data_IF_040169768388
#
_entry.id   IF_040169768388
#
_cell.length_a   1.000
_cell.length_b   1.000
_cell.length_c   1.000
_cell.angle_alpha   90.00
_cell.angle_beta   90.00
_cell.angle_gamma   90.00
#
_symmetry.space_group_name_H-M   'P 1'
#
loop_
_entity.id
_entity.type
_entity.pdbx_description
1 polymer ?
#
# COMPACT_ATOMS: atom_id res chain seq x y z
N UNK A 1 29.12 -13.68 6.69
CA UNK A 1 28.40 -13.08 8.24
C UNK A 1 27.68 -14.70 8.52
N UNK A 2 27.61 -14.69 10.07
CA UNK A 2 27.30 -16.34 10.39
C UNK A 2 25.70 -15.56 10.77
N UNK A 3 24.59 -15.90 10.11
CA UNK A 3 23.26 -16.02 10.76
C UNK A 3 23.07 -16.54 12.21
N UNK A 4 23.03 -15.55 12.95
CA UNK A 4 22.82 -15.90 14.22
C UNK A 4 20.91 -16.07 14.40
N UNK A 5 20.48 -17.09 15.43
CA UNK A 5 19.29 -17.03 15.91
C UNK A 5 18.93 -16.50 17.15
N UNK A 6 20.36 -16.19 17.83
CA UNK A 6 20.13 -15.17 18.97
C UNK A 6 19.59 -14.05 19.28
N UNK A 7 18.71 -13.77 19.98
CA UNK A 7 17.44 -12.93 20.06
C UNK A 7 18.46 -11.21 20.26
N UNK A 8 18.76 -10.21 19.17
CA UNK A 8 19.25 -9.42 19.39
C UNK A 8 19.28 -8.61 20.51
N UNK A 9 20.14 -7.64 20.96
CA UNK A 9 20.43 -6.63 21.92
C UNK A 9 19.41 -5.53 21.55
N UNK A 10 18.16 -5.39 22.28
CA UNK A 10 17.54 -4.62 21.74
C UNK A 10 17.03 -3.45 22.81
N UNK A 11 16.87 -2.09 23.28
CA UNK A 11 16.58 -1.22 23.80
C UNK A 11 15.35 -0.66 24.02
N UNK A 12 14.05 -1.11 23.32
CA UNK A 12 12.80 -1.01 23.51
C UNK A 12 11.72 -1.28 24.63
N UNK A 13 10.40 -1.17 24.45
CA UNK A 13 9.98 -1.88 25.90
C UNK A 13 9.42 -3.16 25.42
N UNK A 14 9.60 -3.99 24.80
CA UNK A 14 9.98 -5.60 24.71
C UNK A 14 11.19 -6.12 24.13
N UNK A 15 11.29 -7.28 24.47
CA UNK A 15 12.32 -8.30 24.16
C UNK A 15 12.08 -9.57 23.42
N UNK A 16 12.75 -10.16 22.63
CA UNK A 16 12.55 -11.26 21.65
C UNK A 16 12.85 -12.57 23.01
N UNK A 17 12.32 -13.05 23.32
CA UNK A 17 12.41 -14.30 24.52
C UNK A 17 12.40 -15.26 23.65
N UNK A 18 11.81 -15.57 22.98
CA UNK A 18 12.08 -17.18 22.08
C UNK A 18 11.60 -16.52 20.36
N UNK A 19 12.11 -17.18 19.54
CA UNK A 19 12.24 -17.53 17.64
C UNK A 19 12.03 -18.93 17.41
N UNK A 20 10.98 -18.91 17.04
CA UNK A 20 10.99 -20.32 16.22
C UNK A 20 11.16 -20.11 14.37
N UNK A 21 11.94 -19.63 13.87
CA UNK A 21 11.83 -19.43 12.22
C UNK A 21 10.68 -20.03 11.65
N UNK A 22 9.92 -19.23 11.21
CA UNK A 22 8.59 -19.63 9.99
C UNK A 22 8.01 -20.28 11.06
N UNK A 23 7.72 -20.28 12.49
CA UNK A 23 6.62 -20.40 13.46
C UNK A 23 6.24 -19.70 14.31
N UNK A 24 7.21 -18.86 15.42
CA UNK A 24 6.41 -17.86 16.01
C UNK A 24 7.25 -16.87 16.49
N UNK A 25 7.07 -16.41 17.28
CA UNK A 25 7.95 -14.99 17.88
C UNK A 25 7.39 -14.98 19.42
N UNK A 26 8.01 -15.09 20.42
CA UNK A 26 7.81 -14.16 21.35
C UNK A 26 8.14 -13.17 22.10
N UNK A 27 7.45 -11.91 22.18
CA UNK A 27 8.44 -10.67 22.78
C UNK A 27 7.56 -10.82 24.10
N UNK A 28 8.59 -10.50 25.34
CA UNK A 28 8.62 -10.36 26.57
C UNK A 28 8.48 -9.13 27.16
N UNK A 29 7.94 -7.97 27.98
CA UNK A 29 7.97 -6.99 28.34
C UNK A 29 9.69 -6.95 29.28
N UNK A 30 9.97 -5.57 28.76
CA UNK A 30 11.56 -5.51 29.29
C UNK A 30 11.25 -4.47 30.72
N UNK A 31 11.33 -5.09 31.43
CA UNK A 31 11.71 -4.89 33.12
C UNK A 31 12.30 -3.87 33.21
N UNK A 32 13.34 -3.51 32.73
CA UNK A 32 14.69 -2.32 32.50
C UNK A 32 14.38 -1.58 31.61
N UNK A 33 13.28 -1.40 30.94
CA UNK A 33 12.91 -0.18 29.74
C UNK A 33 13.22 0.68 30.37
N UNK A 34 14.21 1.83 29.98
CA UNK A 34 14.32 3.35 29.99
C UNK A 34 13.75 4.09 30.11
N UNK A 35 12.89 4.49 29.28
CA UNK A 35 11.46 4.86 28.61
C UNK A 35 9.83 4.59 29.90
N UNK A 36 10.14 3.83 30.42
CA UNK A 36 9.00 3.32 31.23
C UNK A 36 8.97 4.97 31.72
N UNK A 37 8.98 5.47 32.11
CA UNK A 37 8.53 6.49 33.11
C UNK A 37 8.22 8.00 32.30
N UNK A 38 8.78 7.92 31.04
CA UNK A 38 8.42 9.40 30.16
C UNK A 38 6.97 9.16 29.68
N UNK A 39 6.69 10.62 29.75
CA UNK A 39 5.11 10.93 29.74
C UNK A 39 4.82 10.18 28.76
N UNK A 40 5.12 10.78 27.58
CA UNK A 40 4.51 10.27 26.07
C UNK A 40 4.40 8.41 26.22
N UNK A 41 4.74 7.75 27.16
CA UNK A 41 5.05 6.41 27.32
C UNK A 41 4.08 5.69 28.46
N UNK A 42 3.59 7.30 29.45
CA UNK A 42 2.23 6.65 30.23
C UNK A 42 1.16 6.07 29.63
N UNK A 43 0.48 4.54 30.11
CA UNK A 43 -0.32 3.65 29.64
C UNK A 43 -0.11 3.06 28.56
N UNK A 44 0.92 3.00 27.95
CA UNK A 44 1.77 2.05 27.16
C UNK A 44 2.18 0.83 27.46
N UNK A 45 2.27 -0.05 26.62
CA UNK A 45 3.02 -1.49 26.83
C UNK A 45 2.28 -2.06 27.89
N UNK A 46 1.23 -2.29 27.73
CA UNK A 46 -0.20 -2.93 28.63
C UNK A 46 -0.02 -4.62 28.85
N UNK A 47 0.59 -4.78 27.49
CA UNK A 47 0.67 -6.61 27.55
C UNK A 47 1.82 -6.59 28.01
N UNK A 48 2.29 -8.23 28.96
CA UNK A 48 3.72 -8.52 29.92
C UNK A 48 4.28 -9.40 28.95
N UNK A 49 3.62 -10.40 27.89
CA UNK A 49 3.72 -11.15 26.59
C UNK A 49 2.90 -11.01 25.79
N UNK A 50 3.59 -10.94 24.37
CA UNK A 50 3.07 -10.76 22.82
C UNK A 50 4.00 -12.13 22.34
N UNK A 51 2.57 -13.03 22.10
CA UNK A 51 3.05 -14.11 20.96
C UNK A 51 2.63 -13.55 19.42
N UNK A 52 3.51 -14.04 19.03
CA UNK A 52 2.82 -14.30 17.30
C UNK A 52 3.01 -14.82 16.66
N UNK A 53 1.73 -16.22 16.50
CA UNK A 53 1.97 -17.05 15.54
C UNK A 53 2.33 -16.23 13.82
N UNK A 54 2.98 -17.54 13.02
CA UNK A 54 3.39 -17.38 11.65
C UNK A 54 2.05 -18.57 10.74
N UNK A 55 1.46 -18.23 10.08
CA UNK A 55 0.53 -18.95 9.07
C UNK A 55 0.84 -19.34 7.70
N UNK A 56 0.81 -19.81 7.19
CA UNK A 56 1.47 -20.13 5.38
C UNK A 56 0.57 -19.97 4.75
N UNK A 57 -1.22 -20.10 5.41
CA UNK A 57 -2.28 -19.83 4.76
C UNK A 57 -3.28 -19.30 5.41
N UNK A 58 -3.67 -17.99 4.47
CA UNK A 58 -4.71 -17.21 5.40
C UNK A 58 -6.19 -17.86 5.73
N UNK A 59 -6.47 -19.04 5.36
CA UNK A 59 -7.71 -19.66 5.37
C UNK A 59 -7.64 -20.40 6.94
N UNK A 60 -6.69 -21.05 6.86
CA UNK A 60 -5.67 -21.79 7.93
C UNK A 60 -5.45 -20.59 8.97
N UNK A 61 -5.42 -19.15 9.23
CA UNK A 61 -5.21 -18.38 10.27
C UNK A 61 -6.42 -18.09 10.45
N UNK A 62 -7.03 -17.87 9.54
CA UNK A 62 -8.77 -17.38 9.96
C UNK A 62 -9.37 -18.22 10.66
N UNK A 63 -9.30 -19.46 10.41
CA UNK A 63 -9.66 -20.56 11.51
C UNK A 63 -9.52 -20.46 12.50
N UNK A 64 -8.21 -20.61 12.54
CA UNK A 64 -7.20 -20.76 14.21
C UNK A 64 -8.05 -19.42 14.91
N UNK A 65 -7.89 -18.07 14.42
CA UNK A 65 -9.16 -16.96 14.65
C UNK A 65 -10.38 -17.48 15.25
N UNK A 66 -10.81 -17.98 14.52
CA UNK A 66 -12.24 -18.30 14.84
C UNK A 66 -12.33 -19.45 16.01
N UNK A 67 -11.51 -20.10 15.86
CA UNK A 67 -11.31 -21.18 17.40
C UNK A 67 -10.36 -20.71 18.25
N UNK A 68 -10.17 -19.14 18.33
CA UNK A 68 -9.48 -18.77 19.65
C UNK A 68 -8.35 -18.95 20.04
N UNK A 69 -7.47 -19.54 18.67
CA UNK A 69 -6.22 -19.96 19.00
C UNK A 69 -5.39 -18.44 19.06
N UNK A 70 -5.26 -17.65 18.79
CA UNK A 70 -5.09 -16.26 19.09
C UNK A 70 -6.14 -15.18 18.79
N UNK A 71 -5.66 -14.27 19.20
CA UNK A 71 -6.31 -12.91 20.05
C UNK A 71 -6.96 -11.54 19.35
N UNK A 72 -5.89 -11.04 18.33
CA UNK A 72 -6.10 -10.33 17.85
C UNK A 72 -5.79 -10.76 16.38
N UNK A 73 -6.09 -10.20 14.85
CA UNK A 73 -6.25 -10.08 13.66
C UNK A 73 -6.49 -8.56 12.95
N UNK A 74 -5.91 -8.23 12.52
CA UNK A 74 -5.61 -7.19 11.39
C UNK A 74 -6.40 -7.85 9.98
N UNK A 75 -7.14 -7.43 9.86
CA UNK A 75 -7.50 -8.52 8.09
C UNK A 75 -7.05 -7.26 7.22
N UNK A 76 -6.70 -7.75 5.97
CA UNK A 76 -6.27 -7.42 5.02
C UNK A 76 -7.66 -7.96 3.81
N UNK A 77 -7.71 -8.86 3.79
CA UNK A 77 -8.81 -9.58 2.98
C UNK A 77 -10.18 -8.61 2.59
N UNK A 78 -10.77 -7.87 1.93
CA UNK A 78 -11.72 -7.29 1.26
C UNK A 78 -12.82 -8.55 1.47
N UNK A 79 -12.63 -9.39 0.89
CA UNK A 79 -13.41 -10.56 0.76
C UNK A 79 -13.36 -11.26 2.15
N UNK A 80 -12.97 -11.50 3.11
CA UNK A 80 -12.48 -12.24 4.55
C UNK A 80 -13.25 -11.21 5.12
N UNK A 81 -13.59 -10.15 5.03
CA UNK A 81 -14.08 -8.97 5.89
C UNK A 81 -15.42 -8.73 5.51
N UNK A 82 -15.58 -8.79 4.49
CA UNK A 82 -17.31 -9.06 4.25
C UNK A 82 -17.94 -10.40 4.24
N UNK A 83 -17.48 -11.30 4.22
CA UNK A 83 -17.87 -12.83 4.27
C UNK A 83 -17.58 -13.79 5.56
N UNK A 84 -16.47 -13.52 6.25
CA UNK A 84 -15.91 -14.26 7.09
C UNK A 84 -16.50 -14.44 8.15
N UNK A 85 -16.45 -12.88 8.66
CA UNK A 85 -16.73 -12.41 9.85
C UNK A 85 -18.57 -12.46 10.69
N UNK A 86 -18.87 -13.43 10.14
CA UNK A 86 -20.33 -13.59 10.71
C UNK A 86 -20.42 -14.85 11.61
N UNK A 87 -19.63 -15.27 12.21
CA UNK A 87 -19.69 -16.54 12.77
C UNK A 87 -20.47 -16.27 14.17
N UNK A 88 -20.57 -17.40 15.37
CA UNK A 88 -21.20 -17.66 16.19
C UNK A 88 -20.62 -16.73 17.03
N UNK A 89 -19.39 -16.41 17.94
CA UNK A 89 -18.78 -15.41 18.44
C UNK A 89 -18.67 -14.54 18.00
N UNK A 90 -18.99 -13.99 16.99
CA UNK A 90 -19.30 -12.25 16.88
C UNK A 90 -20.89 -11.93 16.73
N UNK A 91 -21.70 -12.91 16.50
CA UNK A 91 -22.91 -12.63 17.27
C UNK A 91 -23.31 -12.51 18.30
N UNK A 92 -22.76 -13.42 19.26
CA UNK A 92 -22.45 -13.42 20.35
C UNK A 92 -22.22 -12.03 21.45
N UNK A 93 -20.92 -11.48 20.24
CA UNK A 93 -20.56 -10.25 21.07
C UNK A 93 -18.80 -10.73 21.77
N UNK A 94 -18.82 -12.15 21.77
CA UNK A 94 -17.23 -12.76 22.12
C UNK A 94 -16.23 -12.43 21.04
N UNK A 95 -16.52 -11.86 20.25
CA UNK A 95 -14.79 -11.31 18.94
C UNK A 95 -15.92 -10.31 18.94
N UNK A 96 -15.27 -8.92 19.19
CA UNK A 96 -15.25 -7.82 18.18
C UNK A 96 -14.73 -7.53 17.10
N UNK A 97 -15.34 -6.97 15.95
CA UNK A 97 -15.07 -6.55 14.91
C UNK A 97 -15.18 -5.28 14.42
N UNK A 98 -14.24 -4.71 14.31
CA UNK A 98 -14.25 -2.90 14.06
C UNK A 98 -13.62 -2.71 12.71
N UNK A 99 -13.98 -1.37 12.15
CA UNK A 99 -13.17 -0.55 11.47
C UNK A 99 -12.45 0.57 12.94
N UNK A 100 -11.34 0.84 12.35
CA UNK A 100 -10.41 1.67 12.76
C UNK A 100 -10.26 3.23 12.25
N UNK A 101 -10.71 4.09 12.13
CA UNK A 101 -10.08 5.35 10.44
C UNK A 101 -8.35 5.57 11.59
N UNK A 102 -7.65 5.92 10.55
CA UNK A 102 -6.13 6.50 10.80
C UNK A 102 -6.43 7.97 9.46
N UNK A 103 -5.50 8.90 9.81
CA UNK A 103 -5.25 10.05 8.92
C UNK A 103 -4.05 10.04 8.79
N UNK A 104 -2.96 8.99 8.84
CA UNK A 104 -1.99 8.98 7.96
C UNK A 104 -1.92 8.70 6.46
N UNK A 105 -1.04 9.64 5.67
CA UNK A 105 -1.52 8.92 4.00
C UNK A 105 -1.20 7.75 3.81
N UNK A 106 -2.44 7.50 2.95
CA UNK A 106 -2.01 5.72 2.25
C UNK A 106 -1.33 5.38 1.39
N UNK A 107 -0.38 6.25 1.22
CA UNK A 107 0.46 6.14 -0.17
C UNK A 107 0.38 5.75 -1.37
N UNK A 108 0.90 5.55 -2.19
CA UNK A 108 0.31 5.20 -3.63
C UNK A 108 0.96 3.52 -4.32
N UNK A 109 -0.35 2.40 -4.16
CA UNK A 109 -0.19 1.45 -4.82
C UNK A 109 -0.66 1.96 -6.10
N UNK A 110 0.06 1.26 -7.35
CA UNK A 110 -0.43 1.55 -8.80
C UNK A 110 0.73 0.43 -9.77
N UNK A 111 0.11 0.52 -10.72
CA UNK A 111 0.83 -0.62 -11.65
C UNK A 111 1.82 0.14 -12.34
N UNK A 112 2.94 0.18 -11.92
CA UNK A 112 3.92 1.10 -12.34
C UNK A 112 5.11 1.03 -13.80
N UNK A 113 5.31 2.10 -14.82
CA UNK A 113 5.75 1.87 -16.24
C UNK A 113 7.24 2.01 -15.81
N UNK A 114 7.95 0.63 -16.27
CA UNK A 114 9.24 0.59 -16.71
C UNK A 114 10.14 1.54 -17.82
N UNK A 115 10.28 3.12 -17.45
CA UNK A 115 10.18 4.02 -18.81
C UNK A 115 11.77 3.98 -19.36
N UNK A 116 12.35 2.97 -18.97
CA UNK A 116 13.33 2.17 -19.47
C UNK A 116 13.14 2.15 -20.86
N UNK A 117 12.00 1.33 -21.03
CA UNK A 117 11.53 0.37 -21.86
C UNK A 117 10.92 1.97 -23.09
N UNK A 118 10.93 1.77 -24.48
CA UNK A 118 10.68 2.79 -25.61
C UNK A 118 9.27 3.25 -25.69
N UNK A 119 7.95 1.86 -25.32
CA UNK A 119 6.63 2.43 -25.66
C UNK A 119 6.11 2.88 -24.09
N UNK A 120 7.05 3.17 -23.27
CA UNK A 120 6.71 4.16 -21.76
C UNK A 120 7.03 5.26 -21.96
N UNK A 121 7.84 5.79 -22.78
CA UNK A 121 8.57 6.67 -22.48
C UNK A 121 7.72 8.09 -22.75
N UNK A 122 6.97 7.95 -23.96
CA UNK A 122 5.52 8.77 -24.04
C UNK A 122 4.66 8.97 -22.94
N UNK A 123 4.70 10.33 -22.55
CA UNK A 123 3.18 10.51 -21.49
C UNK A 123 2.04 9.97 -21.99
N UNK A 124 1.78 10.67 -23.35
CA UNK A 124 0.69 10.33 -23.71
C UNK A 124 0.02 8.93 -23.45
N UNK A 125 1.02 7.70 -23.97
CA UNK A 125 0.75 6.91 -23.99
C UNK A 125 0.52 5.96 -22.59
N UNK A 126 1.27 6.35 -20.91
CA UNK A 126 1.22 6.18 -20.44
C UNK A 126 -0.75 6.26 -20.04
N UNK A 127 -0.64 7.95 -20.43
CA UNK A 127 -2.05 8.53 -19.96
C UNK A 127 -2.90 7.76 -20.41
N UNK A 128 -2.92 7.14 -22.11
CA UNK A 128 -4.06 6.41 -22.39
C UNK A 128 -3.99 5.07 -21.85
N UNK A 129 -2.79 4.46 -21.47
CA UNK A 129 -3.18 2.73 -20.82
C UNK A 129 -3.96 2.81 -19.25
N UNK A 130 -3.70 3.91 -18.99
CA UNK A 130 -4.73 4.42 -17.58
C UNK A 130 -6.23 4.18 -17.79
N UNK A 131 -6.84 4.31 -19.05
CA UNK A 131 -8.14 4.53 -19.20
C UNK A 131 -8.44 3.05 -19.31
N UNK A 132 -7.55 2.29 -19.29
CA UNK A 132 -8.09 0.71 -19.62
C UNK A 132 -8.24 0.18 -17.89
N UNK A 133 -8.12 0.41 -16.67
CA UNK A 133 -8.06 0.34 -15.91
C UNK A 133 -9.45 0.55 -15.43
N UNK A 134 -10.54 -0.76 -14.85
CA UNK A 134 -11.94 0.08 -14.34
C UNK A 134 -11.77 -0.64 -12.90
N UNK A 135 -11.40 0.49 -12.14
CA UNK A 135 -10.88 0.51 -10.44
C UNK A 135 -13.09 0.10 -10.21
N UNK A 136 -14.10 0.79 -10.85
CA UNK A 136 -15.37 0.87 -9.94
C UNK A 136 -16.28 -0.57 -10.48
N UNK A 137 -15.63 -1.29 -11.61
CA UNK A 137 -15.94 -2.51 -11.87
C UNK A 137 -15.20 -3.25 -10.85
N UNK A 138 -13.86 -3.52 -10.51
CA UNK A 138 -12.98 -4.26 -9.95
C UNK A 138 -13.65 -3.73 -8.46
N UNK A 139 -13.75 -3.02 -8.15
CA UNK A 139 -13.92 -2.48 -6.62
C UNK A 139 -15.46 -3.27 -6.36
N UNK A 140 -16.05 -3.47 -7.29
CA UNK A 140 -17.95 -3.85 -6.64
C UNK A 140 -17.59 -5.37 -7.28
N UNK A 141 -16.93 -6.04 -8.07
CA UNK A 141 -17.04 -7.30 -8.18
C UNK A 141 -16.16 -8.61 -7.28
N UNK A 142 -14.78 -7.43 -7.00
CA UNK A 142 -13.71 -8.35 -6.93
C UNK A 142 -13.52 -7.64 -5.20
N UNK A 143 -13.63 -6.36 -4.59
CA UNK A 143 -13.49 -6.21 -3.20
C UNK A 143 -14.48 -5.68 -2.36
N UNK A 144 -15.52 -5.63 -2.90
CA UNK A 144 -16.88 -5.70 -2.05
C UNK A 144 -17.59 -4.09 -1.75
N UNK A 145 -16.99 -3.24 -2.54
CA UNK A 145 -16.57 -2.03 -2.42
C UNK A 145 -15.95 -1.10 -1.30
N UNK A 146 -14.58 -2.22 -0.99
CA UNK A 146 -14.15 -2.27 0.40
C UNK A 146 -13.22 -1.06 0.31
N UNK A 147 -13.05 -0.58 -0.99
CA UNK A 147 -11.40 0.81 -1.23
C UNK A 147 -11.79 1.81 -1.96
N UNK A 148 -11.34 2.96 -1.45
CA UNK A 148 -11.16 4.26 -2.03
C UNK A 148 -10.29 4.31 -3.60
N UNK A 149 -10.58 4.61 -4.31
CA UNK A 149 -9.66 5.04 -5.85
C UNK A 149 -8.66 5.90 -5.35
N UNK A 150 -7.55 5.48 -5.37
CA UNK A 150 -6.17 6.36 -4.63
C UNK A 150 -6.38 7.69 -5.94
N UNK A 151 -5.73 9.16 -5.72
CA UNK A 151 -5.72 10.08 -6.50
C UNK A 151 -4.34 10.93 -6.17
N UNK A 152 -3.56 10.32 -5.11
CA UNK A 152 -2.46 11.05 -4.92
C UNK A 152 -1.44 10.24 -4.30
N UNK A 153 -0.07 10.80 -4.25
CA UNK A 153 0.77 9.86 -4.01
C UNK A 153 0.37 10.05 -2.13
N UNK A 154 0.46 10.94 -1.60
CA UNK A 154 -0.26 11.08 -0.53
C UNK A 154 -1.62 10.92 0.16
N UNK A 155 -2.57 10.55 -0.38
CA UNK A 155 -4.30 10.09 -0.16
C UNK A 155 -4.23 10.09 1.29
N UNK A 156 -5.19 10.62 1.81
CA UNK A 156 -6.10 10.41 2.98
C UNK A 156 -4.75 11.22 4.44
N UNK A 157 -4.67 12.50 3.75
CA UNK A 157 -3.44 13.46 4.48
C UNK A 157 -3.49 15.15 3.77
N UNK A 158 -3.14 15.96 4.81
CA UNK A 158 -2.91 17.14 4.46
C UNK A 158 -1.99 17.15 3.36
N UNK A 159 -1.71 15.95 3.04
CA UNK A 159 0.05 16.61 1.74
C UNK A 159 -0.68 16.23 0.37
N UNK A 160 -1.73 15.91 0.48
CA UNK A 160 -2.50 15.82 -0.64
C UNK A 160 -2.86 16.64 -1.70
N UNK A 161 -2.20 16.94 -3.27
CA UNK A 161 -3.12 17.92 -4.11
C UNK A 161 -4.45 17.46 -4.72
N UNK A 162 -5.33 17.34 -3.92
CA UNK A 162 -6.84 17.10 -4.33
C UNK A 162 -7.35 18.21 -4.53
N UNK A 163 -7.03 19.58 -5.04
CA UNK A 163 -7.68 20.89 -5.27
C UNK A 163 -7.02 21.51 -6.80
N UNK A 164 -7.09 22.83 -7.04
CA UNK A 164 -6.59 23.41 -7.94
C UNK A 164 -5.33 24.02 -6.79
N UNK A 165 -4.04 24.25 -7.53
CA UNK A 165 -2.67 24.75 -6.96
C UNK A 165 -2.95 25.82 -5.99
N UNK A 166 -2.97 26.34 -4.81
CA UNK A 166 -2.64 27.16 -3.72
C UNK A 166 -1.65 28.67 -4.95
N UNK A 167 -1.77 29.16 -4.17
CA UNK A 167 -1.07 31.06 -4.17
C UNK A 167 0.23 30.40 -4.47
N UNK A 168 0.64 29.90 -2.89
CA UNK A 168 2.00 29.34 -2.97
C UNK A 168 2.52 28.28 -3.77
N UNK A 169 1.77 27.80 -3.90
CA UNK A 169 1.79 26.23 -4.88
C UNK A 169 2.58 27.06 -6.22
N UNK A 170 1.33 28.10 -6.88
CA UNK A 170 1.63 28.60 -8.06
C UNK A 170 3.22 29.27 -8.38
N UNK A 171 3.70 29.97 -7.20
CA UNK A 171 4.25 30.57 -7.47
C UNK A 171 6.03 29.55 -7.54
N UNK A 172 5.67 28.58 -6.83
CA UNK A 172 6.71 27.54 -6.84
C UNK A 172 6.75 26.93 -8.53
N UNK A 173 5.70 26.88 -9.49
CA UNK A 173 5.02 25.80 -10.34
C UNK A 173 5.42 26.80 -11.79
N UNK A 174 5.02 27.99 -11.45
CA UNK A 174 5.65 29.17 -12.36
C UNK A 174 7.25 28.75 -12.81
N UNK A 175 8.39 28.99 -11.98
CA UNK A 175 9.39 28.91 -12.33
C UNK A 175 9.59 27.65 -13.17
N UNK A 176 8.60 26.35 -12.99
CA UNK A 176 8.95 25.64 -14.47
C UNK A 176 7.65 25.45 -15.69
N UNK A 177 7.11 26.30 -15.61
CA UNK A 177 6.34 26.69 -17.01
C UNK A 177 6.87 25.84 -17.82
N UNK A 178 6.25 25.72 -18.97
CA UNK A 178 6.74 24.81 -20.06
C UNK A 178 8.08 23.38 -19.71
N UNK A 179 8.38 23.86 -18.47
CA UNK A 179 9.27 22.25 -18.27
C UNK A 179 8.06 21.10 -17.18
N UNK A 180 7.02 21.53 -17.11
CA UNK A 180 5.82 20.67 -16.70
C UNK A 180 4.69 20.59 -17.48
N UNK A 181 3.80 19.41 -17.31
CA UNK A 181 2.46 19.23 -17.87
C UNK A 181 1.82 20.79 -17.52
N UNK A 182 1.11 21.64 -18.89
CA UNK A 182 -0.04 22.61 -18.39
C UNK A 182 -1.64 22.08 -17.52
N UNK A 183 -1.66 20.93 -17.50
CA UNK A 183 -2.62 20.77 -17.43
C UNK A 183 -2.55 20.77 -15.40
N UNK A 184 -1.34 21.01 -15.05
CA UNK A 184 -0.65 21.26 -13.79
C UNK A 184 -2.15 22.23 -13.18
N UNK A 185 -1.54 23.36 -14.01
CA UNK A 185 -2.03 24.79 -13.35
C UNK A 185 -3.26 24.87 -13.42
N UNK A 186 -4.45 24.20 -14.12
CA UNK A 186 -5.97 24.86 -14.50
C UNK A 186 -6.90 23.61 -14.65
N UNK A 187 -6.28 21.97 -14.17
CA UNK A 187 -6.71 20.65 -13.94
C UNK A 187 -6.52 20.44 -12.60
N UNK A 188 -7.72 19.48 -12.03
CA UNK A 188 -7.69 19.13 -10.68
C UNK A 188 -6.76 17.66 -10.97
N UNK A 189 -6.17 16.55 -10.33
CA UNK A 189 -6.03 15.45 -11.02
C UNK A 189 -6.70 14.26 -10.64
N UNK A 190 -7.59 13.74 -11.66
CA UNK A 190 -8.80 12.50 -11.50
C UNK A 190 -8.20 11.45 -12.50
N UNK A 191 -8.09 10.24 -11.75
CA UNK A 191 -8.25 9.15 -12.34
C UNK A 191 -8.93 8.73 -13.26
N UNK A 192 -9.26 8.06 -14.54
CA UNK A 192 -10.05 7.68 -15.28
C UNK A 192 -11.05 6.89 -14.29
N UNK A 193 -12.61 7.37 -14.86
CA UNK A 193 -13.86 6.40 -13.91
C UNK A 193 -14.50 6.15 -15.34
N UNK A 194 -15.32 5.16 -13.89
CA UNK A 194 -16.51 4.40 -15.30
C UNK A 194 -17.87 4.23 -14.55
N UNK A 195 -17.79 5.16 -13.20
CA UNK A 195 -19.37 5.27 -12.63
C UNK A 195 -20.10 5.78 -13.64
N UNK A 196 -20.27 6.68 -14.57
CA UNK A 196 -21.23 7.12 -15.25
C UNK A 196 -21.62 5.76 -16.58
N UNK A 197 -22.81 6.17 -17.28
CA UNK A 197 -23.20 5.37 -18.18
C UNK A 197 -22.06 4.83 -19.37
N UNK A 198 -21.39 3.81 -19.89
CA UNK A 198 -20.83 3.82 -21.00
C UNK A 198 -19.32 4.05 -20.39
N UNK A 199 -18.97 4.49 -19.12
CA UNK A 199 -17.91 4.98 -18.59
C UNK A 199 -16.38 4.28 -19.44
N UNK A 200 -16.46 2.71 -19.36
CA UNK A 200 -14.98 2.57 -19.88
C UNK A 200 -15.60 2.65 -21.52
N UNK A 201 -16.65 2.49 -22.58
CA UNK A 201 -16.79 2.63 -23.63
C UNK A 201 -15.62 3.84 -23.86
N UNK A 202 -16.30 5.10 -23.11
CA UNK A 202 -15.64 6.26 -23.35
C UNK A 202 -14.28 6.41 -23.10
N UNK A 203 -13.93 5.73 -21.66
CA UNK A 203 -12.28 5.74 -21.36
C UNK A 203 -11.52 4.90 -22.91
N UNK A 204 -12.05 3.86 -23.05
CA UNK A 204 -11.57 3.00 -24.08
C UNK A 204 -11.36 4.47 -25.65
N UNK A 205 -12.04 4.46 -25.69
CA UNK A 205 -12.41 5.87 -26.78
C UNK A 205 -11.43 6.69 -26.64
N UNK A 206 -10.91 7.14 -25.24
CA UNK A 206 -10.09 8.18 -25.42
C UNK A 206 -8.88 7.65 -25.14
N UNK A 207 -8.38 6.80 -24.83
CA UNK A 207 -7.56 5.68 -24.77
C UNK A 207 -6.97 5.69 -26.65
N UNK A 208 -7.98 5.53 -27.25
CA UNK A 208 -7.23 4.76 -28.86
C UNK A 208 -7.12 6.77 -29.16
N UNK A 209 -7.93 7.50 -29.20
CA UNK A 209 -7.21 8.91 -29.34
C UNK A 209 -6.21 9.12 -28.97
N UNK A 210 -5.82 9.23 -28.12
CA UNK A 210 -4.47 9.39 -27.31
C UNK A 210 -3.26 8.50 -28.02
N UNK A 211 -3.28 7.23 -28.27
CA UNK A 211 -2.55 6.44 -28.71
C UNK A 211 -2.57 6.75 -30.32
N UNK A 212 -3.68 7.74 -31.11
CA UNK A 212 -3.55 7.43 -32.26
C UNK A 212 -2.90 8.66 -32.69
N UNK A 213 -2.83 10.01 -31.85
CA UNK A 213 -2.16 11.33 -31.51
C UNK A 213 -0.39 11.20 -31.88
N UNK A 214 -0.44 9.80 -31.17
CA UNK A 214 0.96 9.41 -31.06
C UNK A 214 1.95 8.29 -32.19
N UNK A 215 0.76 8.49 -33.58
CA UNK A 215 0.89 7.53 -34.20
C UNK A 215 1.02 5.82 -33.82
N UNK A 216 0.15 5.86 -32.81
CA UNK A 216 -0.06 3.91 -32.57
C UNK A 216 -1.27 3.83 -33.53
N UNK A 217 -1.69 2.84 -34.41
CA UNK A 217 -3.00 2.67 -35.01
C UNK A 217 -3.08 1.29 -35.37
N UNK A 218 -4.19 0.85 -35.32
CA UNK A 218 -4.93 -0.35 -35.33
C UNK A 218 -4.66 -1.15 -36.76
N UNK A 219 -4.01 -1.84 -36.87
CA UNK A 219 -3.54 -2.91 -38.05
C UNK A 219 -3.74 -4.26 -37.54
N UNK A 220 -4.84 -4.98 -38.98
CA UNK A 220 -4.62 -6.74 -38.43
C UNK A 220 -5.10 -7.01 -36.77
N UNK A 221 -6.02 -5.94 -36.19
CA UNK A 221 -6.59 -6.30 -35.23
C UNK A 221 -5.37 -5.54 -33.75
N UNK A 222 -4.08 -5.52 -34.04
CA UNK A 222 -3.03 -5.04 -33.25
C UNK A 222 -2.66 -3.73 -33.34
N UNK A 223 -2.34 -3.19 -32.54
CA UNK A 223 -1.63 -1.12 -31.96
C UNK A 223 -0.29 -1.94 -32.93
N UNK A 224 0.02 -1.14 -34.33
CA UNK A 224 1.25 -0.82 -34.30
C UNK A 224 1.44 0.73 -34.64
N UNK A 225 2.82 0.60 -34.24
CA UNK A 225 3.55 1.85 -34.62
C UNK A 225 3.47 2.72 -35.89
N UNK A 226 2.49 3.29 -36.70
CA UNK A 226 2.75 3.50 -38.23
C UNK A 226 4.02 4.06 -38.66
N UNK A 227 4.80 4.40 -38.26
CA UNK A 227 6.24 4.89 -38.76
C UNK A 227 6.98 3.45 -38.84
N UNK A 228 7.37 3.02 -37.72
CA UNK A 228 7.94 1.53 -37.63
C UNK A 228 7.58 0.10 -38.00
N UNK A 229 6.24 0.25 -37.74
CA UNK A 229 5.46 -1.31 -37.64
C UNK A 229 5.58 -2.08 -36.38
N UNK A 230 6.31 -1.59 -35.49
CA UNK A 230 6.48 -2.14 -34.37
C UNK A 230 5.18 -2.51 -33.34
N UNK A 231 4.48 -3.34 -32.45
CA UNK A 231 3.45 -4.20 -32.47
C UNK A 231 3.57 -3.56 -30.86
N UNK A 232 2.49 -2.85 -29.90
CA UNK A 232 2.58 -2.65 -29.02
C UNK A 232 2.46 -3.73 -28.35
N UNK A 233 2.85 -4.50 -27.51
CA UNK A 233 2.98 -5.55 -26.69
C UNK A 233 4.22 -4.95 -25.01
N UNK A 234 3.40 -6.21 -24.31
CA UNK A 234 4.25 -5.96 -22.94
C UNK A 234 4.25 -7.05 -21.78
N UNK A 235 4.91 -7.05 -21.33
CA UNK A 235 4.49 -8.00 -19.61
C UNK A 235 4.17 -7.36 -18.40
N UNK A 236 3.24 -7.84 -17.94
CA UNK A 236 3.29 -7.53 -16.03
C UNK A 236 3.91 -8.29 -15.39
N UNK A 237 4.50 -8.40 -15.01
CA UNK A 237 5.25 -9.22 -13.59
C UNK A 237 4.53 -8.96 -12.22
N UNK A 238 4.38 -9.84 -11.97
CA UNK A 238 3.24 -10.20 -10.34
C UNK A 238 4.43 -10.91 -9.74
N UNK A 239 4.43 -10.72 -8.41
CA UNK A 239 5.01 -11.55 -7.39
C UNK A 239 4.05 -12.55 -6.80
N UNK A 240 2.50 -12.31 -7.04
CA UNK A 240 1.29 -13.10 -6.20
C UNK A 240 0.47 -13.06 -6.90
N UNK A 241 -0.09 -15.03 -6.96
CA UNK A 241 -1.06 -15.09 -8.14
C UNK A 241 -2.88 -14.29 -7.39
N UNK A 242 -2.64 -13.73 -6.02
CA UNK A 242 -3.67 -12.76 -5.64
C UNK A 242 -3.91 -11.69 -6.53
N UNK A 243 -2.78 -11.01 -7.17
CA UNK A 243 -3.38 -9.47 -8.48
C UNK A 243 -3.61 -10.41 -9.54
N UNK A 244 -3.32 -11.28 -10.06
CA UNK A 244 -4.06 -12.22 -11.43
C UNK A 244 -5.35 -11.57 -11.61
N UNK A 245 -6.15 -11.65 -10.55
CA UNK A 245 -7.13 -11.11 -10.90
C UNK A 245 -7.86 -10.04 -11.23
N UNK A 246 -7.16 -9.33 -10.58
CA UNK A 246 -6.84 -7.52 -10.80
C UNK A 246 -6.43 -7.03 -12.19
N UNK A 247 -5.71 -7.84 -12.67
CA UNK A 247 -4.60 -7.88 -14.13
C UNK A 247 -5.52 -8.33 -15.44
N UNK A 248 -6.26 -9.26 -14.47
CA UNK A 248 -7.32 -10.12 -16.20
C UNK A 248 -7.85 -9.14 -16.86
N UNK A 249 -8.79 -8.41 -16.04
CA UNK A 249 -10.04 -7.65 -16.75
C UNK A 249 -9.24 -6.16 -17.39
N UNK A 250 -8.51 -5.76 -16.75
CA UNK A 250 -7.67 -4.36 -17.38
C UNK A 250 -6.78 -5.30 -18.47
N UNK A 251 -6.26 -7.02 -18.45
CA UNK A 251 -5.69 -7.52 -19.62
C UNK A 251 -6.61 -7.57 -21.16
N UNK A 252 -8.30 -7.29 -20.08
CA UNK A 252 -9.24 -7.48 -21.57
C UNK A 252 -9.72 -6.43 -22.23
N UNK A 253 -9.60 -5.38 -21.49
CA UNK A 253 -9.45 -3.77 -21.49
C UNK A 253 -8.19 -3.40 -22.13
N UNK A 254 -7.29 -3.69 -22.50
CA UNK A 254 -6.01 -3.44 -23.77
C UNK A 254 -6.15 -4.26 -24.71
N UNK A 255 -6.34 -5.54 -24.62
CA UNK A 255 -6.70 -6.36 -25.63
C UNK A 255 -8.00 -5.45 -26.60
N UNK A 256 -8.63 -4.78 -26.43
CA UNK A 256 -10.03 -4.41 -27.14
C UNK A 256 -8.94 -2.76 -27.87
N UNK A 257 -7.54 -2.54 -27.35
CA UNK A 257 -7.06 -0.95 -27.94
C UNK A 257 -6.07 -1.83 -29.27
N UNK A 258 -6.33 -3.58 -28.98
CA UNK A 258 -5.07 -4.21 -30.20
C UNK A 258 -3.68 -3.51 -29.50
N UNK A 259 -3.64 -3.71 -27.79
CA UNK A 259 -2.55 -4.27 -27.04
C UNK A 259 -2.15 -5.80 -26.61
N UNK A 260 -1.42 -6.02 -26.94
CA UNK A 260 -1.01 -7.44 -26.11
C UNK A 260 0.12 -7.56 -24.98
N UNK A 261 -0.86 -8.03 -23.69
CA UNK A 261 -0.14 -8.25 -22.32
C UNK A 261 -0.19 -9.81 -22.60
N UNK A 262 1.31 -10.19 -21.95
CA UNK A 262 1.34 -11.10 -21.33
C UNK A 262 1.45 -10.95 -19.69
N UNK A 263 1.08 -12.11 -18.88
CA UNK A 263 0.99 -11.58 -17.49
C UNK A 263 2.09 -13.05 -16.81
N UNK A 264 3.14 -12.43 -16.12
CA UNK A 264 4.13 -13.27 -15.33
C UNK A 264 3.96 -13.21 -14.00
N UNK A 265 3.50 -14.36 -13.37
CA UNK A 265 3.40 -14.50 -11.69
C UNK A 265 5.02 -15.22 -11.02
N UNK A 266 5.70 -14.63 -10.73
CA UNK A 266 6.94 -15.33 -10.39
C UNK A 266 6.92 -15.61 -8.66
N UNK A 267 6.80 -16.63 -7.71
CA UNK A 267 6.35 -17.17 -6.57
C UNK A 267 7.48 -16.94 -5.62
N UNK A 268 9.13 -17.46 -6.59
CA UNK A 268 10.00 -17.26 -5.95
C UNK A 268 10.28 -15.86 -5.78
N UNK A 269 10.65 -15.49 -4.33
CA UNK A 269 10.81 -14.04 -3.96
C UNK A 269 12.33 -13.70 -4.46
N UNK A 270 13.32 -14.79 -4.56
CA UNK A 270 14.68 -14.60 -4.95
C UNK A 270 14.82 -14.32 -6.09
N UNK A 271 14.22 -15.11 -7.22
CA UNK A 271 14.05 -14.63 -8.71
C UNK A 271 13.18 -13.43 -8.76
N UNK A 272 11.93 -13.15 -8.18
CA UNK A 272 11.18 -11.82 -8.58
C UNK A 272 12.11 -10.64 -8.17
N UNK A 273 12.85 -10.61 -7.10
CA UNK A 273 14.09 -9.07 -6.34
C UNK A 273 14.74 -9.54 -7.64
N UNK A 274 15.30 -10.31 -8.26
CA UNK A 274 16.67 -9.94 -8.80
C UNK A 274 15.86 -9.46 -10.34
N UNK A 275 14.96 -9.95 -10.40
CA UNK A 275 14.82 -9.20 -11.95
C UNK A 275 13.73 -7.42 -11.63
N UNK A 276 13.64 -6.90 -10.13
CA UNK A 276 13.08 -6.15 -9.97
C UNK A 276 14.78 -5.62 -9.77
N UNK A 277 15.79 -5.66 -9.78
CA UNK A 277 17.11 -5.47 -9.18
C UNK A 277 17.91 -4.78 -10.37
N UNK A 278 17.56 -6.25 -11.41
CA UNK A 278 18.14 -5.84 -13.08
C UNK A 278 17.03 -5.02 -14.09
N UNK A 279 16.18 -4.79 -13.04
CA UNK A 279 15.53 -4.07 -14.37
C UNK A 279 14.44 -4.73 -15.61
N UNK A 280 14.50 -5.98 -14.76
CA UNK A 280 14.13 -6.99 -16.29
C UNK A 280 12.67 -7.17 -16.28
N UNK A 281 11.70 -5.81 -16.61
CA UNK A 281 10.37 -6.01 -16.51
C UNK A 281 10.05 -5.05 -17.15
N UNK A 282 8.75 -5.25 -17.75
CA UNK A 282 7.68 -3.71 -18.26
C UNK A 282 6.84 -2.91 -17.64
N UNK A 283 6.06 -3.56 -16.94
CA UNK A 283 5.16 -3.17 -15.61
C UNK A 283 5.19 -4.07 -14.64
N UNK A 284 5.33 -3.27 -13.60
CA UNK A 284 4.93 -4.01 -12.11
C UNK A 284 4.00 -3.58 -11.25
N UNK A 285 3.51 -4.38 -10.02
CA UNK A 285 2.70 -3.39 -9.06
C UNK A 285 4.04 -2.82 -8.21
N UNK A 286 3.37 -1.60 -8.02
CA UNK A 286 4.29 -0.84 -6.68
C UNK A 286 3.32 -0.17 -5.69
N UNK A 287 4.14 -0.68 -4.39
CA UNK A 287 3.60 0.04 -3.19
C UNK A 287 4.40 0.99 -2.49
N UNK A 288 4.24 2.44 -2.43
CA UNK A 288 5.09 3.65 -2.41
C UNK A 288 4.32 3.83 -1.28
N UNK A 289 4.99 3.65 0.01
CA UNK A 289 4.33 4.05 1.55
C UNK A 289 4.77 5.48 1.24
N UNK A 290 4.21 6.34 2.56
CA UNK A 290 4.26 7.76 2.55
C UNK A 290 3.78 7.76 4.14
N UNK A 291 4.35 9.04 4.78
CA UNK A 291 4.51 9.56 5.75
C UNK A 291 4.19 11.07 6.09
N UNK A 292 3.75 11.06 7.34
CA UNK A 292 3.26 12.64 7.43
C UNK A 292 4.67 13.39 7.50
N UNK A 293 5.35 13.41 7.45
CA UNK A 293 6.63 14.43 7.07
C UNK A 293 7.61 13.80 6.12
N UNK A 294 7.74 13.51 4.58
CA UNK A 294 8.26 12.82 3.61
C UNK A 294 9.58 14.14 3.70
N UNK A 295 10.66 13.04 3.20
CA UNK A 295 12.03 13.66 3.26
C UNK A 295 13.17 13.28 2.42
N UNK A 296 14.16 12.25 2.66
CA UNK A 296 14.73 11.72 2.33
C UNK A 296 14.53 10.71 1.08
N UNK A 297 13.95 10.13 1.61
CA UNK A 297 13.01 8.76 1.01
C UNK A 297 12.55 9.12 -0.43
N UNK A 298 12.56 10.52 -0.70
CA UNK A 298 11.89 10.60 -2.20
C UNK A 298 12.79 10.97 -2.76
N UNK A 299 14.43 11.03 -2.87
CA UNK A 299 15.28 10.59 -3.50
C UNK A 299 15.24 9.94 -3.68
N UNK A 300 15.30 8.43 -2.96
CA UNK A 300 15.34 7.20 -3.58
C UNK A 300 14.00 7.02 -4.20
N UNK A 301 12.75 7.40 -4.68
CA UNK A 301 11.68 7.29 -5.25
C UNK A 301 11.89 7.77 -6.59
N UNK A 302 12.17 8.79 -6.60
CA UNK A 302 12.15 9.85 -8.07
C UNK A 302 13.43 10.59 -8.21
N UNK A 303 14.24 10.62 -7.33
CA UNK A 303 15.87 11.48 -7.43
C UNK A 303 16.38 10.83 -9.38
N UNK A 304 16.71 11.40 -10.22
CA UNK A 304 17.37 11.16 -11.02
C UNK A 304 19.01 10.16 -11.08
N UNK A 305 18.99 10.79 -10.41
CA UNK A 305 20.59 9.80 -9.36
C UNK A 305 19.86 7.98 -8.82
N UNK A 306 19.06 8.00 -8.59
CA UNK A 306 18.74 6.64 -8.40
C UNK A 306 18.35 6.00 -9.65
N UNK A 307 18.25 6.43 -10.82
CA UNK A 307 16.85 5.64 -11.92
C UNK A 307 17.63 4.80 -12.56
N UNK A 308 18.83 4.72 -12.65
CA UNK A 308 19.72 3.44 -13.01
C UNK A 308 20.34 2.55 -12.01
N UNK A 309 20.75 3.00 -10.93
CA UNK A 309 21.31 2.14 -9.78
C UNK A 309 20.38 0.97 -9.53
N UNK A 310 21.14 0.12 -9.13
CA UNK A 310 20.37 -1.42 -9.37
C UNK A 310 19.88 -1.75 -7.75
N UNK A 311 18.96 -2.22 -6.96
CA UNK A 311 18.48 -2.31 -6.18
C UNK A 311 17.51 -0.86 -5.70
N UNK A 312 17.35 0.27 -6.46
CA UNK A 312 17.06 1.46 -6.45
C UNK A 312 15.33 1.47 -6.67
N UNK A 313 14.81 1.47 -5.06
CA UNK A 313 13.25 1.51 -5.58
C UNK A 313 12.85 2.59 -6.61
N UNK A 314 13.72 3.32 -6.91
CA UNK A 314 13.34 4.32 -8.39
C UNK A 314 12.94 3.07 -9.72
N UNK A 315 11.54 2.11 -9.28
CA UNK A 315 11.53 1.39 -10.52
C UNK A 315 11.20 1.46 -11.72
N UNK A 316 10.15 3.11 -11.51
CA UNK A 316 10.13 3.81 -13.19
C UNK A 316 10.68 4.20 -13.83
N UNK A 317 11.95 4.32 -13.02
CA UNK A 317 13.15 4.89 -13.72
C UNK A 317 13.00 6.45 -14.08
N UNK A 318 12.44 7.17 -12.84
CA UNK A 318 11.83 8.12 -13.10
C UNK A 318 13.40 9.39 -13.18
N UNK A 319 13.58 9.96 -14.14
CA UNK A 319 14.68 10.94 -14.81
C UNK A 319 14.00 12.59 -15.30
N UNK A 320 13.77 13.30 -13.88
CA UNK A 320 13.13 14.75 -13.89
C UNK A 320 13.76 15.83 -13.12
N UNK A 321 14.84 16.53 -13.95
CA UNK A 321 15.19 17.65 -13.29
C UNK A 321 14.07 18.66 -12.57
N UNK A 322 13.24 18.55 -12.69
CA UNK A 322 12.84 19.53 -11.97
C UNK A 322 11.47 19.20 -10.90
N UNK A 323 11.75 17.54 -10.67
CA UNK A 323 11.24 16.54 -9.47
C UNK A 323 13.04 16.67 -8.64
N UNK A 324 14.08 16.43 -9.02
CA UNK A 324 15.48 16.57 -8.37
C UNK A 324 14.74 17.75 -7.33
N UNK A 325 15.11 19.07 -8.16
CA UNK A 325 14.67 20.62 -7.49
C UNK A 325 13.88 20.63 -6.53
N UNK A 326 12.69 20.53 -6.79
CA UNK A 326 11.65 20.31 -5.76
C UNK A 326 11.69 19.10 -4.80
N UNK A 327 11.95 17.76 -4.68
CA UNK A 327 12.75 16.94 -3.27
C UNK A 327 13.97 17.83 -2.75
N UNK A 328 14.87 18.57 -2.79
CA UNK A 328 15.75 19.09 -2.80
C UNK A 328 15.35 20.17 -1.26
N UNK A 329 14.08 21.05 -1.83
CA UNK A 329 13.48 22.06 -1.69
C UNK A 329 12.70 21.52 -0.49
N UNK A 330 11.78 19.93 -0.70
CA UNK A 330 11.18 19.48 -0.10
C UNK A 330 11.94 19.00 1.40
N UNK A 331 12.89 18.40 1.32
CA UNK A 331 14.04 18.05 2.35
C UNK A 331 14.75 19.15 2.93
N UNK A 332 14.89 20.35 2.77
CA UNK A 332 15.24 21.60 3.61
C UNK A 332 14.45 22.19 3.57
N UNK A 333 12.90 22.18 3.56
CA UNK A 333 11.85 23.06 4.27
C UNK A 333 11.87 23.23 5.70
N UNK A 334 12.01 24.40 6.23
CA UNK A 334 11.83 25.10 7.48
C UNK A 334 10.74 24.64 8.79
N UNK A 335 9.52 24.83 7.63
CA UNK A 335 8.48 24.85 8.60
C UNK A 335 7.52 23.38 8.04
N UNK A 336 6.47 23.01 8.64
CA UNK A 336 5.01 22.64 7.71
C UNK A 336 4.92 22.67 7.24
N UNK A 337 4.36 24.36 6.47
CA UNK A 337 3.62 24.52 5.87
C UNK A 337 4.65 24.62 4.70
N UNK A 338 5.76 25.37 4.41
CA UNK A 338 6.53 24.79 3.89
C UNK A 338 6.80 23.38 3.30
N UNK A 339 6.69 22.25 3.90
CA UNK A 339 7.20 21.00 3.79
C UNK A 339 5.40 20.70 3.33
N UNK A 340 4.59 20.96 3.20
CA UNK A 340 3.14 20.88 2.78
C UNK A 340 3.27 21.10 1.48
N UNK A 341 3.27 22.57 1.23
CA UNK A 341 3.64 23.41 -0.45
C UNK A 341 4.11 22.64 -1.37
N UNK A 342 5.57 22.00 -0.75
CA UNK A 342 6.78 21.32 -1.76
C UNK A 342 6.33 20.03 -1.79
N UNK A 343 5.64 19.12 -0.71
CA UNK A 343 5.37 17.96 -1.32
C UNK A 343 3.76 17.94 -2.17
N UNK A 344 3.00 18.73 -2.07
CA UNK A 344 1.81 19.14 -2.74
C UNK A 344 1.93 19.34 -4.54
N UNK A 345 3.52 20.01 -4.32
CA UNK A 345 4.07 20.65 -5.87
C UNK A 345 4.73 19.34 -6.34
N UNK A 346 5.46 18.24 -5.73
CA UNK A 346 5.51 16.75 -6.31
C UNK A 346 4.75 16.18 -6.61
N UNK A 347 3.83 15.80 -5.64
CA UNK A 347 2.31 15.42 -6.04
C UNK A 347 1.80 15.41 -7.48
N UNK A 348 1.50 17.03 -7.69
CA UNK A 348 0.89 17.04 -8.68
C UNK A 348 1.86 16.53 -9.22
N UNK A 349 3.02 17.09 -9.85
CA UNK A 349 4.10 17.03 -11.07
C UNK A 349 4.24 15.30 -11.09
N UNK A 350 4.13 13.94 -10.05
CA UNK A 350 4.67 12.89 -10.18
C UNK A 350 2.73 12.53 -11.19
N UNK A 351 2.09 12.97 -10.24
CA UNK A 351 0.24 12.58 -10.78
C UNK A 351 0.50 12.62 -12.31
N UNK A 352 0.66 13.91 -13.14
CA UNK A 352 0.53 14.36 -14.23
C UNK A 352 1.38 14.17 -15.77
N UNK A 353 2.29 13.17 -14.65
CA UNK A 353 3.53 12.70 -15.41
C UNK A 353 3.15 11.37 -15.90
N UNK A 354 2.38 10.47 -15.01
CA UNK A 354 1.54 9.73 -15.30
C UNK A 354 2.45 7.92 -15.49
N UNK A 355 3.46 8.47 -14.07
CA UNK A 355 4.46 7.16 -14.31
C UNK A 355 3.84 6.03 -13.84
N UNK A 356 2.27 6.22 -13.07
CA UNK A 356 1.81 4.65 -12.77
C UNK A 356 0.30 4.80 -13.18
N UNK A 357 -0.35 3.77 -12.74
CA UNK A 357 -1.33 3.39 -12.92
C UNK A 357 -2.32 3.68 -11.89
N UNK A 358 -2.57 4.68 -10.62
CA UNK A 358 -3.20 4.68 -9.42
C UNK A 358 -3.89 3.42 -9.37
N UNK A 359 -3.64 2.51 -8.02
CA UNK A 359 -4.43 1.37 -7.69
C UNK A 359 -6.38 2.36 -7.04
N UNK A 360 -5.58 1.73 -5.52
CA UNK A 360 -6.68 1.97 -4.33
C UNK A 360 -6.31 1.50 -3.18
N UNK A 361 -6.74 2.08 -2.07
CA UNK A 361 -6.18 2.80 -0.67
C UNK A 361 -7.46 2.55 -0.10
N UNK A 362 -7.27 2.13 1.55
CA UNK A 362 -8.26 1.92 2.67
C UNK A 362 -8.08 3.16 3.63
N UNK A 363 -8.68 3.91 3.87
CA UNK A 363 -8.41 4.76 5.25
C UNK A 363 -9.31 4.30 6.70
N UNK A 364 -9.02 3.32 6.87
CA UNK A 364 -8.92 2.29 8.17
C UNK A 364 -8.85 1.12 8.34
N UNK A 365 -7.97 0.71 9.82
CA UNK A 365 -8.12 -0.51 10.04
C UNK A 365 -8.92 -1.14 9.73
N UNK A 366 -9.28 -2.59 9.76
CA UNK A 366 -10.56 -4.33 9.77
C UNK A 366 -9.52 -4.73 10.81
N UNK A 367 -10.27 -4.90 12.11
CA UNK A 367 -9.39 -5.23 12.98
C UNK A 367 -10.68 -6.37 13.75
N UNK A 368 -10.54 -7.40 13.89
CA UNK A 368 -11.06 -8.24 14.95
C UNK A 368 -10.34 -9.11 16.39
N UNK A 369 -10.62 -8.93 17.17
CA UNK A 369 -10.33 -9.15 18.33
C UNK A 369 -11.18 -10.34 19.39
N UNK A 370 -10.91 -10.84 20.12
CA UNK A 370 -11.88 -11.87 20.77
C UNK A 370 -11.75 -10.49 22.17
N UNK A 371 -13.16 -10.69 22.78
CA UNK A 371 -13.35 -9.92 23.77
C UNK A 371 -13.32 -10.15 25.00
N UNK A 372 -11.83 -9.69 25.67
CA UNK A 372 -10.96 -10.15 26.55
C UNK A 372 -9.63 -9.18 26.53
N UNK A 373 -9.68 -8.35 25.42
CA UNK A 373 -9.09 -7.04 25.13
C UNK A 373 -9.95 -5.64 25.50
N UNK A 374 -9.33 -4.53 25.84
CA UNK A 374 -9.87 -2.99 26.01
C UNK A 374 -9.12 -2.55 25.41
N UNK A 375 -9.33 -1.13 24.76
CA UNK A 375 -8.92 -0.56 24.12
C UNK A 375 -8.95 1.52 24.61
N UNK A 376 -8.36 2.02 24.43
CA UNK A 376 -9.33 3.59 24.60
C UNK A 376 -10.52 4.18 24.09
N UNK A 377 -11.28 4.74 24.44
CA UNK A 377 -12.35 5.18 23.56
C UNK A 377 -12.09 6.53 22.52
N UNK A 378 -10.68 6.56 22.52
CA UNK A 378 -10.38 7.37 21.65
C UNK A 378 -9.08 7.02 20.98
N UNK A 379 -8.65 6.88 19.56
CA UNK A 379 -8.02 6.29 19.03
C UNK A 379 -6.50 7.42 18.43
N UNK A 380 -5.82 6.93 18.81
CA UNK A 380 -4.83 7.75 17.73
C UNK A 380 -4.68 8.24 16.70
N UNK A 381 -4.62 9.28 16.18
CA UNK A 381 -5.14 9.86 14.91
C UNK A 381 -4.32 9.20 13.69
N UNK A 382 -2.90 8.95 13.87
CA UNK A 382 -1.92 8.44 12.66
C UNK A 382 -1.87 6.79 12.56
N UNK A 383 -2.10 6.16 13.45
CA UNK A 383 -2.02 4.88 13.89
C UNK A 383 -3.00 3.81 14.38
N UNK A 384 -2.97 2.73 14.60
CA UNK A 384 -4.36 1.85 15.37
C UNK A 384 -4.21 1.61 16.51
N UNK A 385 -2.90 2.69 17.60
CA UNK A 385 -2.54 2.39 18.88
C UNK A 385 -2.55 1.40 19.80
N UNK A 386 -2.31 0.39 19.31
CA UNK A 386 -2.14 -1.04 19.94
C UNK A 386 -1.15 -0.77 21.12
N UNK A 387 -0.80 -0.17 21.22
CA UNK A 387 0.57 0.25 22.40
C UNK A 387 -0.20 0.59 23.82
N UNK A 388 -2.02 1.26 23.17
CA UNK A 388 -2.46 1.41 24.33
C UNK A 388 -3.50 0.36 25.21
N UNK A 389 -3.78 -0.56 24.27
CA UNK A 389 -4.76 -1.83 24.33
C UNK A 389 -4.32 -2.66 25.48
N UNK A 390 -5.31 -3.04 26.05
CA UNK A 390 -4.94 -4.25 27.28
C UNK A 390 -5.56 -5.07 27.51
N UNK A 391 -5.17 -5.96 28.14
CA UNK A 391 -5.99 -7.45 28.77
C UNK A 391 -6.96 -7.04 29.71
N UNK A 392 -8.16 -7.22 29.59
CA UNK A 392 -9.27 -6.67 30.35
C UNK A 392 -9.93 -8.23 31.08
N UNK A 393 -9.67 -8.37 32.67
CA UNK A 393 -9.99 -9.88 33.31
C UNK A 393 -11.53 -9.61 33.42
N UNK A 394 -12.22 -8.96 33.60
CA UNK A 394 -13.31 -8.87 33.72
C UNK A 394 -14.38 -9.60 32.50
N UNK A 395 -13.67 -8.52 31.34
CA UNK A 395 -14.70 -9.15 30.09
C UNK A 395 -13.95 -10.78 29.69
N UNK A 396 -12.71 -11.35 30.39
CA UNK A 396 -12.25 -12.39 30.18
C UNK A 396 -12.90 -13.52 30.36
N UNK A 397 -13.67 -13.34 31.74
CA UNK A 397 -14.39 -14.04 32.26
C UNK A 397 -15.55 -14.63 31.99
N UNK A 398 -16.26 -13.48 31.01
CA UNK A 398 -17.28 -14.26 30.25
C UNK A 398 -17.33 -14.94 29.00
N UNK A 399 -15.82 -15.36 28.84
CA UNK A 399 -15.74 -15.67 27.55
C UNK A 399 -15.73 -17.28 27.82
N UNK A 400 -15.70 -17.95 26.88
CA UNK A 400 -15.83 -19.55 27.18
C UNK A 400 -14.48 -20.67 27.30
N UNK A 401 -14.33 -21.00 28.39
CA UNK A 401 -13.01 -21.74 29.00
C UNK A 401 -11.97 -22.17 27.88
N UNK A 402 -12.47 -22.27 26.72
CA UNK A 402 -11.65 -23.01 25.46
C UNK A 402 -10.49 -22.13 25.16
N UNK A 403 -10.77 -21.01 25.13
CA UNK A 403 -9.70 -19.73 24.64
C UNK A 403 -8.53 -19.39 25.79
N UNK A 404 -9.33 -20.26 27.44
CA UNK A 404 -8.36 -20.09 28.79
C UNK A 404 -6.76 -21.29 28.65
N UNK A 405 -7.35 -22.19 27.83
CA UNK A 405 -7.52 -23.88 28.22
C UNK A 405 -5.43 -23.85 27.45
N UNK A 406 -4.88 -23.03 26.75
CA UNK A 406 -3.66 -23.00 26.52
C UNK A 406 -3.29 -22.22 27.57
N UNK A 407 -3.40 -21.42 28.80
CA UNK A 407 -2.78 -20.78 29.56
C UNK A 407 -2.77 -21.11 30.81
N UNK A 408 -3.21 -22.76 30.96
CA UNK A 408 -2.96 -23.51 32.25
C UNK A 408 -1.55 -23.88 32.85
N UNK A 409 -0.63 -24.18 31.88
CA UNK A 409 0.93 -24.00 32.23
C UNK A 409 1.71 -23.27 32.19
N UNK A 410 0.98 -22.56 32.14
CA UNK A 410 1.55 -20.79 33.54
C UNK A 410 0.68 -20.10 34.05
N UNK A 411 0.99 -20.17 35.35
CA UNK A 411 0.21 -19.79 36.80
C UNK A 411 0.28 -18.22 36.07
N UNK A 412 1.05 -17.31 35.49
CA UNK A 412 1.59 -15.94 35.68
C UNK A 412 1.05 -15.18 34.35
N UNK A 413 0.63 -15.58 33.14
CA UNK A 413 0.57 -14.95 32.59
C UNK A 413 -1.10 -14.51 32.42
N UNK A 414 -1.11 -13.33 33.67
CA UNK A 414 -2.56 -12.73 33.01
C UNK A 414 -2.75 -11.77 32.33
N UNK A 415 -1.64 -11.47 31.25
CA UNK A 415 -1.41 -10.06 30.59
C UNK A 415 -0.90 -11.10 29.29
N UNK A 416 -0.96 -11.97 28.43
CA UNK A 416 -0.82 -12.62 27.38
C UNK A 416 -1.61 -12.18 26.48
N UNK A 417 -0.90 -11.88 25.17
CA UNK A 417 -1.66 -11.12 24.15
C UNK A 417 -0.93 -12.35 22.97
N UNK A 418 -2.01 -13.48 22.13
CA UNK A 418 -1.77 -13.82 20.83
C UNK A 418 -1.73 -13.11 19.35
N UNK A 419 -0.96 -12.75 18.67
CA UNK A 419 -1.31 -12.06 18.06
C UNK A 419 -0.88 -13.11 16.02
N UNK A 420 -1.52 -12.82 15.11
CA UNK A 420 -1.21 -13.04 14.02
C UNK A 420 -0.42 -12.49 13.22
N UNK A 421 1.05 -12.13 12.70
CA UNK A 421 1.35 -11.27 11.57
C UNK A 421 1.56 -12.08 10.02
N UNK A 422 1.19 -11.28 9.47
CA UNK A 422 1.13 -11.77 8.14
C UNK A 422 2.45 -10.81 7.73
N UNK A 423 3.31 -11.63 7.33
CA UNK A 423 4.91 -11.08 6.70
C UNK A 423 4.45 -10.92 5.57
N UNK A 424 4.19 -9.64 4.91
CA UNK A 424 4.14 -8.88 3.59
C UNK A 424 5.72 -8.59 3.78
N UNK A 425 6.35 -9.61 2.91
CA UNK A 425 7.45 -9.46 2.61
C UNK A 425 7.30 -7.95 1.76
N UNK A 426 7.39 -6.43 2.10
CA UNK A 426 7.47 -6.08 0.85
C UNK A 426 8.61 -6.10 -0.62
#
# INVERSE_FOLDING_TARGET
DKTTLNPPLGSGPYLVSDLKPGRSLTLQKNPNYWGKNINVNIGRFNFDTIHTDFYRDETVALEAFKSGAYDFKQENSSKNWATAYKFEAVKEGRVKVEEIKYFRPSGMQGFAFNMRKSIFQNRNVRKALGYAFDFEWSNRNLFYNAYTRTKSFFDNSDLSSQSLPSKEELVILENYRGKIPDEIFTTVYSPPSTVEENGLRNNLRMARRLLKKEGWIIKDDLLTKEETGEIFKFEILLRSPLFERIVLPMKRNLKKLGIEVSIRTVQDDSQYIRRLEDFDYDMIVVNYGSIISPGNEQKNYWGSSTADQQGSPNYMGVKNPVLDEIIDKLISAKSRKELVTYTKVLDRILLFNYYLIPQFHIGHYRVAYWNKISRPSISPKYDLGFDFWWFDPKKAQNLPNKSLSRNKENKDTNNLIYFFLFIFLL
#
